data_IF_452263328931
#
_entry.id   IF_452263328931
#
_cell.length_a   1.000
_cell.length_b   1.000
_cell.length_c   1.000
_cell.angle_alpha   90.00
_cell.angle_beta   90.00
_cell.angle_gamma   90.00
#
_symmetry.space_group_name_H-M   'P 1'
#
loop_
_entity.id
_entity.type
_entity.pdbx_description
1 polymer ?
#
# COMPACT_ATOMS: atom_id res chain seq x y z
N UNK A 1 -18.06 -3.56 -10.56
CA UNK A 1 -17.75 -3.85 -9.82
C UNK A 1 -16.08 -3.57 -9.73
N UNK A 2 -15.46 -3.13 -8.63
CA UNK A 2 -14.01 -2.38 -8.45
C UNK A 2 -13.90 -3.46 -6.86
N UNK A 3 -12.44 -3.76 -7.38
CA UNK A 3 -11.75 -4.40 -5.85
C UNK A 3 -10.78 -3.21 -5.43
N UNK A 4 -11.10 -2.47 -4.30
CA UNK A 4 -9.59 -1.97 -3.60
C UNK A 4 -8.68 -2.68 -2.66
N UNK A 5 -7.54 -2.68 -3.02
CA UNK A 5 -6.40 -3.55 -1.90
C UNK A 5 -6.07 -2.54 -1.25
N UNK A 6 -5.82 -2.69 -0.07
CA UNK A 6 -5.12 -1.66 1.22
C UNK A 6 -3.88 -2.49 1.41
N UNK A 7 -2.60 -2.56 1.30
CA UNK A 7 -1.66 -3.43 1.82
C UNK A 7 -0.22 -2.97 2.35
N UNK A 8 0.37 -3.09 3.17
CA UNK A 8 1.40 -2.89 3.50
C UNK A 8 2.47 -3.50 2.06
N UNK A 9 2.66 -4.65 1.52
CA UNK A 9 3.16 -5.00 0.55
C UNK A 9 2.77 -5.37 -0.59
N UNK A 10 3.79 -5.14 -1.81
CA UNK A 10 3.43 -5.01 -2.90
C UNK A 10 4.60 -4.68 -4.13
N UNK A 11 4.42 -5.54 -5.29
CA UNK A 11 6.14 -5.41 -5.63
C UNK A 11 6.41 -3.90 -6.17
N UNK A 12 7.28 -3.84 -6.19
CA UNK A 12 8.59 -4.63 -5.88
C UNK A 12 9.00 -5.05 -4.15
N UNK A 13 8.60 -4.61 -3.44
CA UNK A 13 8.35 -4.83 -1.72
C UNK A 13 7.91 -5.54 -1.01
N UNK A 14 7.85 -6.98 -1.74
CA UNK A 14 7.29 -7.84 -0.78
C UNK A 14 8.22 -8.89 0.18
N UNK A 15 7.72 -9.08 1.00
CA UNK A 15 9.05 -9.46 2.30
C UNK A 15 8.50 -10.77 3.02
N UNK A 16 7.02 -10.79 3.02
CA UNK A 16 6.60 -11.55 3.71
C UNK A 16 4.82 -12.42 3.01
N UNK A 17 4.61 -13.23 3.51
CA UNK A 17 2.98 -14.12 2.80
C UNK A 17 2.04 -12.99 2.56
N UNK A 18 1.67 -12.39 3.67
CA UNK A 18 0.53 -11.61 3.21
C UNK A 18 0.74 -10.22 1.87
N UNK A 19 1.92 -10.19 1.48
CA UNK A 19 2.28 -9.30 0.50
C UNK A 19 2.25 -10.06 -0.81
N UNK A 20 2.79 -11.57 -0.56
CA UNK A 20 2.54 -12.40 -1.51
C UNK A 20 1.22 -12.85 -2.18
N UNK A 21 0.27 -13.14 -1.18
CA UNK A 21 -1.38 -13.20 -1.16
C UNK A 21 -2.11 -12.00 -2.13
N UNK A 22 -1.51 -11.12 -1.70
CA UNK A 22 -1.87 -9.66 -2.52
C UNK A 22 -1.63 -9.93 -3.74
N UNK A 23 -0.37 -9.85 -3.69
CA UNK A 23 -0.04 -9.83 -5.53
C UNK A 23 -0.37 -11.14 -6.91
N UNK A 24 -0.55 -12.22 -6.43
CA UNK A 24 -1.05 -12.87 -6.99
C UNK A 24 -2.85 -12.66 -7.01
N UNK A 25 -3.40 -12.17 -5.65
CA UNK A 25 -4.84 -12.13 -5.86
C UNK A 25 -5.06 -10.94 -6.94
N UNK A 26 -4.16 -10.17 -6.74
CA UNK A 26 -4.64 -8.64 -7.74
C UNK A 26 -4.54 -9.32 -8.76
N UNK A 27 -3.49 -9.71 -9.08
CA UNK A 27 -3.65 -10.36 -11.06
C UNK A 27 -4.38 -11.41 -11.19
N UNK A 28 -5.14 -12.23 -10.37
CA UNK A 28 -6.15 -13.36 -10.54
C UNK A 28 -7.81 -12.65 -11.27
N UNK A 29 -7.84 -11.18 -9.75
CA UNK A 29 -9.01 -10.34 -9.84
C UNK A 29 -8.90 -9.66 -11.38
N UNK A 30 -8.02 -9.29 -11.37
CA UNK A 30 -7.64 -8.24 -12.79
C UNK A 30 -8.08 -8.68 -14.20
N UNK A 31 -8.30 -9.71 -14.00
CA UNK A 31 -8.78 -10.70 -15.65
C UNK A 31 -10.18 -10.61 -15.27
N UNK A 32 -10.65 -10.07 -13.76
CA UNK A 32 -12.62 -10.22 -14.41
C UNK A 32 -12.86 -8.66 -13.47
N UNK A 33 -12.45 -8.07 -13.36
CA UNK A 33 -12.60 -6.71 -12.67
C UNK A 33 -11.59 -5.48 -12.19
N UNK A 34 -11.99 -4.49 -12.48
CA UNK A 34 -11.36 -3.02 -12.33
C UNK A 34 -10.53 -3.75 -10.95
N UNK A 35 -9.06 -3.51 -10.31
CA UNK A 35 -8.32 -3.36 -9.61
C UNK A 35 -7.46 -2.58 -9.29
N UNK A 36 -7.45 -1.89 -7.98
CA UNK A 36 -6.67 -0.64 -7.68
C UNK A 36 -5.93 -1.07 -6.23
N UNK A 37 -4.62 -0.89 -6.75
CA UNK A 37 -3.75 -1.11 -4.89
C UNK A 37 -3.08 0.18 -4.51
N UNK A 38 -3.23 0.11 -3.33
CA UNK A 38 -2.67 1.06 -2.34
C UNK A 38 -1.73 0.41 -1.91
N UNK A 39 -0.47 1.09 -1.66
CA UNK A 39 0.51 0.18 -0.64
C UNK A 39 1.56 1.46 -0.25
N UNK A 40 1.67 0.87 0.54
CA UNK A 40 3.87 1.84 1.17
C UNK A 40 4.59 1.57 0.29
N UNK A 41 5.82 2.68 0.19
CA UNK A 41 6.07 2.93 -1.11
C UNK A 41 5.97 3.05 -2.23
N UNK A 42 6.61 2.85 -2.75
CA UNK A 42 6.54 2.93 -4.79
C UNK A 42 5.70 1.50 -5.18
N UNK A 43 5.44 1.42 -6.14
CA UNK A 43 5.01 -0.08 -6.53
C UNK A 43 5.65 -0.10 -7.58
N UNK A 44 5.76 -1.61 -8.36
CA UNK A 44 6.19 -1.38 -9.68
C UNK A 44 5.37 -1.45 -10.28
N UNK A 45 5.34 -0.50 -11.86
CA UNK A 45 4.07 -0.82 -13.14
C UNK A 45 3.44 -1.79 -13.33
N UNK A 46 2.32 -2.02 -12.99
CA UNK A 46 1.31 -3.74 -13.00
C UNK A 46 0.55 -3.51 -13.82
N UNK A 47 0.01 -2.97 -15.40
CA UNK A 47 -0.79 -2.84 -15.94
C UNK A 47 -1.35 -4.32 -16.36
N UNK A 48 -2.70 -4.76 -15.77
CA UNK A 48 -4.44 -3.61 -16.17
C UNK A 48 -4.18 -2.56 -14.32
N UNK A 49 -3.58 -3.59 -13.55
CA UNK A 49 -3.68 -3.06 -12.38
C UNK A 49 -3.11 -1.31 -12.25
N UNK A 50 -3.96 -0.53 -11.59
CA UNK A 50 -4.07 0.80 -10.66
C UNK A 50 -3.12 0.60 -9.71
N UNK A 51 -1.83 0.95 -9.42
CA UNK A 51 -0.85 0.61 -8.38
C UNK A 51 -0.58 1.83 -7.66
N UNK A 52 -0.39 2.59 -6.34
CA UNK A 52 -0.42 3.74 -5.93
C UNK A 52 0.69 3.57 -4.61
N UNK A 53 1.98 4.43 -4.95
CA UNK A 53 2.51 4.08 -3.40
C UNK A 53 2.72 5.38 -2.72
N UNK A 54 2.56 5.27 -1.22
CA UNK A 54 2.10 6.47 0.08
C UNK A 54 3.44 6.36 1.04
N UNK A 55 4.05 7.59 1.01
CA UNK A 55 4.77 7.72 1.90
C UNK A 55 4.15 8.02 3.35
N UNK A 56 5.07 7.61 4.62
CA UNK A 56 4.36 8.32 5.94
C UNK A 56 4.52 9.92 5.57
N UNK A 57 3.65 10.63 6.76
CA UNK A 57 3.49 12.00 6.73
C UNK A 57 5.20 12.31 7.14
N UNK A 58 5.92 13.70 6.55
CA UNK A 58 7.21 13.92 7.39
C UNK A 58 7.56 14.15 8.78
N UNK A 59 6.28 14.55 9.18
CA UNK A 59 5.87 15.49 10.67
C UNK A 59 5.83 14.45 11.54
N UNK A 60 5.63 12.60 10.87
CA UNK A 60 5.51 11.29 11.73
C UNK A 60 6.99 10.46 11.70
N UNK A 61 7.69 11.22 10.62
CA UNK A 61 9.08 10.18 10.35
C UNK A 61 10.32 10.29 11.61
N UNK A 62 9.86 8.76 11.57
CA UNK A 62 11.04 8.01 13.14
C UNK A 62 12.55 8.67 12.69
N UNK A 63 13.26 8.32 13.36
CA UNK A 63 14.54 8.77 13.21
C UNK A 63 15.43 8.16 14.47
N UNK A 64 16.83 8.65 14.56
CA UNK A 64 17.77 8.52 15.84
C UNK A 64 17.21 9.66 17.31
N UNK A 65 16.64 8.60 18.11
CA UNK A 65 16.29 9.79 19.39
C UNK A 65 14.86 9.85 19.92
N UNK A 66 13.94 9.28 18.04
CA UNK A 66 12.80 9.56 18.43
C UNK A 66 12.00 8.65 19.32
N UNK A 67 10.81 8.83 19.48
CA UNK A 67 9.72 7.98 20.39
C UNK A 67 9.75 6.61 19.88
N UNK A 68 9.78 5.38 20.95
CA UNK A 68 9.17 3.88 20.26
C UNK A 68 8.13 3.53 19.56
N UNK A 69 6.65 4.86 20.01
CA UNK A 69 6.14 4.61 19.30
C UNK A 69 5.90 5.47 17.33
N UNK A 70 6.61 6.08 16.78
CA UNK A 70 6.86 6.80 15.59
C UNK A 70 6.38 5.58 14.33
N UNK A 71 7.41 4.53 14.62
CA UNK A 71 7.03 3.21 13.75
C UNK A 71 5.29 3.06 13.65
N UNK A 72 4.67 3.03 14.54
CA UNK A 72 3.45 3.31 14.81
C UNK A 72 2.14 4.38 13.75
N UNK A 73 2.52 5.20 14.83
CA UNK A 73 2.65 6.67 14.35
C UNK A 73 2.68 6.41 11.92
N UNK A 74 3.71 6.36 11.86
CA UNK A 74 3.90 6.11 10.67
C UNK A 74 3.28 5.71 9.47
N UNK A 75 2.83 4.14 10.12
CA UNK A 75 1.73 3.38 9.64
C UNK A 75 0.52 3.56 9.48
N UNK A 76 0.11 4.62 10.49
CA UNK A 76 -1.15 4.72 10.64
C UNK A 76 -1.06 6.20 9.71
N UNK A 77 -0.33 6.79 9.49
CA UNK A 77 -0.39 8.25 8.25
C UNK A 77 -0.31 7.48 7.01
N UNK A 78 -0.16 6.38 6.68
CA UNK A 78 0.13 6.07 5.79
C UNK A 78 -1.41 5.42 5.10
N UNK A 79 -1.97 4.45 6.34
CA UNK A 79 -3.15 4.42 6.65
C UNK A 79 -4.83 5.36 6.21
N UNK A 80 -4.39 6.31 6.85
CA UNK A 80 -5.06 7.42 6.52
C UNK A 80 -5.07 8.43 4.99
N UNK A 81 -3.83 8.70 4.62
CA UNK A 81 -3.77 8.74 3.30
C UNK A 81 -4.26 8.00 2.18
N UNK A 82 -3.98 6.39 2.19
CA UNK A 82 -4.78 5.96 1.41
C UNK A 82 -6.29 5.62 1.67
N UNK A 83 -6.62 6.01 2.72
CA UNK A 83 -8.29 6.01 3.21
C UNK A 83 -8.83 7.56 2.58
N UNK A 84 -8.14 8.68 2.92
CA UNK A 84 -8.62 9.51 2.31
C UNK A 84 -8.86 10.11 0.82
N UNK A 85 -8.07 9.10 0.12
CA UNK A 85 -7.70 9.10 -1.83
C UNK A 85 -9.73 8.62 -1.97
N UNK A 86 -10.62 9.29 -2.26
CA UNK A 86 -11.69 8.48 -2.96
C UNK A 86 -11.04 7.68 -3.66
N UNK A 87 -11.87 6.33 -3.72
CA UNK A 87 -12.17 5.10 -4.70
C UNK A 87 -12.76 5.79 -5.88
N UNK A 88 -11.98 5.61 -6.76
CA UNK A 88 -12.70 6.87 -8.67
C UNK A 88 -13.00 5.37 -9.34
#
# INVERSE_FOLDING_TARGET
MKALFLTREYPPHVYGGAGVAVDHLTRALSRRMAVEVRCFGPPAPTPPIVARGYEPWDRLRGGPGEPRYSGALEALSVGLAMACEAAV
#
